data_IF_469112568525
#
_entry.id   IF_469112568525
#
_cell.length_a   1.000
_cell.length_b   1.000
_cell.length_c   1.000
_cell.angle_alpha   90.00
_cell.angle_beta   90.00
_cell.angle_gamma   90.00
#
_symmetry.space_group_name_H-M   'P 1'
#
loop_
_entity.id
_entity.type
_entity.pdbx_description
1 polymer ?
#
# COMPACT_ATOMS: atom_id res chain seq x y z
N UNK A 1 -7.83 18.62 -22.02
CA UNK A 1 -9.04 18.24 -21.15
C UNK A 1 -8.65 18.35 -19.64
N UNK A 2 -7.43 18.02 -19.23
CA UNK A 2 -7.13 17.75 -17.95
C UNK A 2 -7.27 19.22 -17.13
N UNK A 3 -7.33 20.34 -17.64
CA UNK A 3 -6.85 21.47 -16.25
C UNK A 3 -8.13 21.86 -16.21
N UNK A 4 -9.33 21.52 -16.83
CA UNK A 4 -10.47 21.03 -15.66
C UNK A 4 -10.80 20.26 -14.49
N UNK A 5 -10.53 19.51 -14.95
CA UNK A 5 -10.51 18.37 -13.76
C UNK A 5 -10.11 18.51 -12.70
N UNK A 6 -8.43 19.15 -13.43
CA UNK A 6 -7.90 19.17 -11.84
C UNK A 6 -8.62 20.55 -11.21
N UNK A 7 -8.60 21.32 -11.47
CA UNK A 7 -9.28 23.14 -11.32
C UNK A 7 -10.48 22.79 -10.43
N UNK A 8 -11.28 21.46 -10.65
CA UNK A 8 -12.27 21.12 -9.83
C UNK A 8 -12.22 20.19 -8.80
N UNK A 9 -11.24 19.41 -8.70
CA UNK A 9 -11.17 18.57 -7.65
C UNK A 9 -9.95 19.10 -6.52
N UNK A 10 -9.37 20.04 -6.97
CA UNK A 10 -8.84 21.04 -5.93
C UNK A 10 -9.61 21.93 -5.06
N UNK A 11 -10.89 22.28 -6.09
CA UNK A 11 -12.37 23.24 -5.21
C UNK A 11 -13.03 22.55 -4.34
N UNK A 12 -12.96 21.16 -4.54
CA UNK A 12 -13.64 20.50 -3.63
C UNK A 12 -12.81 19.77 -3.17
N UNK A 13 -12.19 19.63 -2.90
CA UNK A 13 -10.55 19.52 -2.01
C UNK A 13 -10.71 20.25 -1.01
N UNK A 14 -10.81 21.44 -1.15
CA UNK A 14 -11.10 22.16 0.13
C UNK A 14 -12.08 22.53 0.34
N UNK A 15 -13.65 21.97 0.00
CA UNK A 15 -14.38 22.15 0.70
C UNK A 15 -14.61 20.61 1.40
N UNK A 16 -13.86 19.89 1.49
CA UNK A 16 -14.28 18.36 1.95
C UNK A 16 -13.24 18.75 3.43
N UNK A 17 -11.73 19.53 3.25
CA UNK A 17 -11.12 19.79 4.16
C UNK A 17 -11.97 20.72 5.31
N UNK A 18 -12.71 21.53 5.00
CA UNK A 18 -13.53 22.60 6.09
C UNK A 18 -14.15 22.15 6.21
N UNK A 19 -15.06 20.65 5.67
CA UNK A 19 -16.05 19.95 6.49
C UNK A 19 -15.68 19.35 7.25
N UNK A 20 -14.40 18.19 7.06
CA UNK A 20 -13.79 17.22 8.07
C UNK A 20 -13.53 18.35 9.55
N UNK A 21 -12.74 19.89 9.31
CA UNK A 21 -12.72 20.72 10.19
C UNK A 21 -13.61 20.97 11.02
N UNK A 22 -14.52 20.97 10.48
CA UNK A 22 -16.10 21.40 11.50
C UNK A 22 -16.52 20.10 12.37
N UNK A 23 -16.45 18.93 11.50
CA UNK A 23 -16.79 17.69 12.22
C UNK A 23 -15.80 17.30 13.05
N UNK A 24 -14.82 17.71 13.15
CA UNK A 24 -13.33 17.55 14.21
C UNK A 24 -13.95 18.36 15.54
N UNK A 25 -13.45 19.74 15.15
CA UNK A 25 -14.32 20.98 16.03
C UNK A 25 -15.29 20.26 16.50
N UNK A 26 -16.77 20.05 16.11
CA UNK A 26 -17.69 19.39 16.89
C UNK A 26 -17.42 18.21 18.27
N UNK A 27 -16.78 17.42 17.67
CA UNK A 27 -16.64 15.80 18.46
C UNK A 27 -15.62 16.34 19.22
N UNK A 28 -14.68 17.34 19.13
CA UNK A 28 -13.28 16.86 20.35
C UNK A 28 -12.79 18.07 20.59
N UNK A 29 -13.10 18.80 21.79
CA UNK A 29 -12.60 20.21 22.49
C UNK A 29 -11.24 19.88 22.25
N UNK A 30 -10.30 21.48 21.96
CA UNK A 30 -9.31 21.73 21.79
C UNK A 30 -8.74 21.35 23.00
N UNK A 31 -7.46 21.10 22.90
CA UNK A 31 -6.41 20.66 23.87
C UNK A 31 -6.67 19.26 24.52
N UNK A 32 -7.29 18.48 24.24
CA UNK A 32 -7.69 17.09 24.79
C UNK A 32 -7.00 16.12 24.04
N UNK A 33 -5.72 14.61 24.35
CA UNK A 33 -5.36 13.97 24.04
C UNK A 33 -6.75 12.86 23.73
N UNK A 34 -6.62 12.63 23.05
CA UNK A 34 -7.61 11.41 21.49
C UNK A 34 -6.77 10.58 21.97
N UNK A 35 -7.97 9.65 22.13
CA UNK A 35 -7.48 7.90 22.46
C UNK A 35 -7.25 7.14 21.00
N UNK A 36 -6.65 6.30 20.91
CA UNK A 36 -6.47 5.69 19.55
C UNK A 36 -8.12 5.14 19.09
N UNK A 37 -8.54 4.72 20.00
CA UNK A 37 -10.43 3.70 19.81
C UNK A 37 -11.46 5.33 19.06
N UNK A 38 -10.92 6.17 19.91
CA UNK A 38 -11.95 7.68 19.40
C UNK A 38 -11.35 8.36 17.83
N UNK A 39 -10.07 7.79 18.01
CA UNK A 39 -9.32 8.31 16.31
C UNK A 39 -10.15 7.66 15.50
N UNK A 40 -10.02 6.45 15.20
CA UNK A 40 -10.32 5.10 14.57
C UNK A 40 -12.31 5.34 14.19
N UNK A 41 -13.04 5.31 15.33
CA UNK A 41 -14.30 5.52 15.16
C UNK A 41 -14.27 7.20 14.49
N UNK A 42 -13.69 8.17 14.38
CA UNK A 42 -13.75 9.69 13.98
C UNK A 42 -13.29 9.35 12.36
N UNK A 43 -12.25 8.54 12.28
CA UNK A 43 -12.09 7.64 10.88
C UNK A 43 -13.03 7.27 9.90
N UNK A 44 -13.29 6.64 10.72
CA UNK A 44 -14.77 5.26 10.04
C UNK A 44 -16.11 6.15 9.89
N UNK A 45 -16.24 6.85 10.69
CA UNK A 45 -17.67 8.06 10.54
C UNK A 45 -17.01 8.97 9.34
N UNK A 46 -16.12 9.56 9.27
CA UNK A 46 -15.96 10.71 8.34
C UNK A 46 -15.48 10.17 6.94
N UNK A 47 -15.21 9.15 6.43
CA UNK A 47 -14.92 8.40 5.37
C UNK A 47 -16.38 8.10 4.98
N UNK A 48 -17.81 7.75 5.69
CA UNK A 48 -18.69 7.67 5.53
C UNK A 48 -19.33 8.34 4.94
N UNK A 49 -19.01 9.85 5.90
CA UNK A 49 -19.97 11.31 5.71
C UNK A 49 -19.49 11.84 4.68
N UNK A 50 -18.13 12.20 4.27
CA UNK A 50 -17.49 12.15 2.87
C UNK A 50 -17.45 11.64 1.90
N UNK A 51 -17.73 9.97 1.75
CA UNK A 51 -18.06 9.44 0.46
C UNK A 51 -19.76 9.93 0.25
N UNK A 52 -20.79 9.80 1.22
CA UNK A 52 -21.83 10.14 1.13
C UNK A 52 -22.25 11.73 0.71
N UNK A 53 -21.36 12.34 1.23
CA UNK A 53 -21.36 14.20 0.77
C UNK A 53 -20.96 14.64 -0.54
N UNK A 54 -19.50 14.30 -0.68
CA UNK A 54 -19.07 14.41 -1.71
C UNK A 54 -18.89 13.50 -2.89
N UNK A 55 -19.02 12.30 -2.86
CA UNK A 55 -19.29 11.11 -3.65
C UNK A 55 -18.20 9.98 -3.30
N UNK A 56 -18.69 9.47 -4.00
CA UNK A 56 -17.64 7.82 -3.51
C UNK A 56 -16.25 8.01 -4.42
N UNK A 57 -15.99 8.86 -5.44
CA UNK A 57 -14.90 9.17 -6.41
C UNK A 57 -14.24 10.16 -5.21
N UNK A 58 -14.08 9.98 -4.06
CA UNK A 58 -13.12 10.92 -3.53
C UNK A 58 -12.54 10.13 -2.50
N UNK A 59 -11.40 9.89 -2.09
CA UNK A 59 -10.95 9.39 -0.87
C UNK A 59 -10.55 10.01 -0.09
N UNK A 60 -11.12 10.55 1.43
CA UNK A 60 -10.69 10.71 1.99
C UNK A 60 -10.04 10.34 3.47
N UNK A 61 -8.72 10.68 3.91
CA UNK A 61 -8.09 10.24 4.80
C UNK A 61 -7.75 11.06 6.11
N UNK A 62 -7.63 10.95 7.13
CA UNK A 62 -7.38 11.30 8.69
C UNK A 62 -5.90 11.52 9.20
N UNK A 63 -5.29 11.85 9.27
CA UNK A 63 -4.24 11.32 10.86
C UNK A 63 -3.95 12.27 11.85
N UNK A 64 -3.76 11.75 12.69
CA UNK A 64 -3.60 12.28 14.04
C UNK A 64 -2.48 12.57 14.52
N UNK A 65 -2.00 13.96 14.63
CA UNK A 65 -0.91 14.50 14.77
C UNK A 65 -1.26 15.09 16.35
N UNK A 66 0.41 15.31 16.83
CA UNK A 66 0.08 16.52 18.38
C UNK A 66 -0.34 17.38 17.78
N UNK A 67 -1.55 17.83 18.79
CA UNK A 67 -2.21 19.08 18.69
C UNK A 67 -3.36 19.12 17.48
N UNK A 68 -3.52 17.87 16.86
CA UNK A 68 -4.90 18.11 15.80
C UNK A 68 -4.88 16.71 14.81
N UNK A 69 -5.13 17.11 13.82
CA UNK A 69 -5.16 16.21 12.63
C UNK A 69 -4.93 16.51 11.15
N UNK A 70 -4.38 16.03 10.38
CA UNK A 70 -4.20 16.05 8.79
C UNK A 70 -5.25 15.23 7.79
N UNK A 71 -5.33 16.28 6.71
CA UNK A 71 -6.39 15.52 6.04
C UNK A 71 -6.10 15.58 4.52
N UNK A 72 -6.06 13.85 4.35
CA UNK A 72 -5.32 14.13 2.69
C UNK A 72 -6.59 13.48 1.77
N UNK A 73 -6.77 14.64 0.66
CA UNK A 73 -8.07 14.26 -0.13
C UNK A 73 -7.43 13.75 -1.80
N UNK A 74 -7.49 12.71 -2.04
CA UNK A 74 -7.36 12.22 -3.58
C UNK A 74 -8.52 11.97 -4.23
N UNK A 75 -7.94 11.75 -5.51
CA UNK A 75 -9.44 11.03 -6.68
C UNK A 75 -9.01 9.79 -6.58
N UNK A 76 -10.57 8.78 -6.39
CA UNK A 76 -10.51 7.51 -6.11
C UNK A 76 -9.96 6.55 -7.38
N UNK A 77 -9.86 7.56 -7.88
CA UNK A 77 -9.29 6.88 -9.22
C UNK A 77 -8.27 5.39 -9.57
N UNK A 78 -8.90 4.38 -9.70
CA UNK A 78 -8.13 3.20 -10.02
C UNK A 78 -7.61 3.13 -11.78
N UNK A 79 -6.32 3.78 -11.76
CA UNK A 79 -5.88 2.99 -13.21
C UNK A 79 -5.92 1.82 -13.25
N UNK A 80 -6.45 0.96 -13.90
CA UNK A 80 -5.83 -0.48 -14.07
C UNK A 80 -4.90 -0.65 -15.01
N UNK A 81 -3.95 -1.33 -14.49
CA UNK A 81 -3.01 -1.89 -14.94
C UNK A 81 -3.18 -3.28 -15.56
N UNK A 82 -1.90 -3.74 -16.47
CA UNK A 82 -2.51 -4.69 -16.97
C UNK A 82 -2.35 -6.53 -16.00
N UNK A 83 -2.14 -5.74 -14.75
CA UNK A 83 -2.72 -6.72 -13.37
C UNK A 83 -3.01 -6.36 -12.78
N UNK A 84 -4.68 -5.60 -13.18
CA UNK A 84 -5.89 -5.03 -12.92
C UNK A 84 -5.76 -3.71 -11.83
N UNK A 85 -6.83 -3.90 -10.45
CA UNK A 85 -7.18 -2.51 -10.39
C UNK A 85 -5.71 -1.90 -9.35
N UNK A 86 -5.35 -0.63 -9.36
CA UNK A 86 -4.20 -0.03 -8.38
C UNK A 86 -4.88 0.10 -7.07
N UNK A 87 -4.62 -0.12 -5.60
CA UNK A 87 -4.77 0.19 -4.43
C UNK A 87 -3.42 1.15 -3.88
N UNK A 88 -3.58 2.29 -3.52
CA UNK A 88 -2.64 3.04 -2.35
C UNK A 88 -2.37 2.47 -1.17
N UNK A 89 -1.09 2.51 -0.85
CA UNK A 89 -0.59 2.20 0.52
C UNK A 89 -1.25 3.00 1.49
N UNK A 90 -1.26 2.87 2.73
CA UNK A 90 -1.65 3.52 3.83
C UNK A 90 -0.55 4.16 4.29
N UNK A 91 0.78 3.44 4.16
CA UNK A 91 2.36 4.16 4.95
C UNK A 91 2.75 4.88 3.85
N UNK A 92 2.78 4.43 2.71
CA UNK A 92 3.71 5.16 1.61
C UNK A 92 3.63 5.31 0.32
N UNK A 93 2.88 7.07 0.37
CA UNK A 93 2.22 7.60 -0.74
C UNK A 93 2.70 7.56 -2.26
N UNK A 94 3.84 6.76 -2.35
CA UNK A 94 4.67 7.01 -3.96
C UNK A 94 4.03 5.24 -4.32
N UNK A 95 3.72 4.72 -3.48
CA UNK A 95 3.22 3.41 -3.72
C UNK A 95 2.02 3.06 -3.59
N UNK A 96 2.12 2.03 -4.62
CA UNK A 96 0.77 1.97 -5.45
C UNK A 96 0.55 0.12 -5.51
N UNK A 97 -0.18 -0.55 -5.35
CA UNK A 97 -0.32 -2.09 -4.94
C UNK A 97 -1.49 -2.29 -6.19
N UNK A 98 -0.64 -3.82 -6.96
CA UNK A 98 -1.84 -4.07 -7.86
C UNK A 98 -3.14 -4.98 -7.15
N UNK A 99 -4.25 -5.23 -8.11
CA UNK A 99 -5.33 -6.39 -7.49
C UNK A 99 -4.12 -7.50 -7.23
N UNK A 100 -3.50 -7.87 -8.43
CA UNK A 100 -2.94 -9.38 -8.59
C UNK A 100 -1.94 -9.45 -7.30
N UNK A 101 -1.05 -8.21 -6.76
CA UNK A 101 -0.15 -8.55 -5.62
C UNK A 101 -1.01 -8.61 -4.08
N UNK A 102 -1.87 -7.78 -4.36
CA UNK A 102 -2.93 -7.80 -3.00
C UNK A 102 -3.48 -9.51 -3.00
N UNK A 103 -4.19 -10.37 -3.97
CA UNK A 103 -4.61 -11.68 -3.69
C UNK A 103 -3.53 -12.73 -3.62
N UNK A 104 -2.52 -12.46 -4.38
CA UNK A 104 -1.05 -12.99 -4.18
C UNK A 104 -0.68 -13.23 -3.03
N UNK A 105 -0.63 -11.86 -2.17
CA UNK A 105 -0.40 -11.61 -0.40
C UNK A 105 -1.39 -12.57 -0.35
N UNK A 106 -2.25 -12.19 -0.04
CA UNK A 106 -3.88 -13.07 0.71
C UNK A 106 -3.68 -14.31 0.99
N UNK A 107 -3.23 -15.11 -0.10
CA UNK A 107 -3.38 -16.16 -0.64
C UNK A 107 -2.06 -16.96 -0.22
N UNK A 108 -0.68 -16.59 0.18
CA UNK A 108 0.34 -17.58 0.57
C UNK A 108 0.77 -16.83 1.65
N UNK A 109 -0.25 -15.52 2.27
CA UNK A 109 -0.03 -15.49 3.83
C UNK A 109 -1.41 -15.94 4.62
N UNK A 110 -2.48 -17.29 4.16
CA UNK A 110 -3.27 -17.40 4.53
C UNK A 110 -4.27 -16.39 4.99
N UNK A 111 -4.27 -15.02 5.22
CA UNK A 111 -4.81 -13.95 5.64
C UNK A 111 -6.41 -13.90 5.16
N UNK A 112 -6.93 -14.02 6.16
CA UNK A 112 -8.38 -12.84 5.99
C UNK A 112 -8.63 -11.30 6.15
N UNK A 113 -7.34 -10.83 6.68
CA UNK A 113 -7.37 -9.53 7.15
C UNK A 113 -6.94 -8.79 5.96
N UNK A 114 -6.88 -7.38 5.92
CA UNK A 114 -7.21 -6.23 5.28
C UNK A 114 -5.33 -6.26 4.87
N UNK A 115 -4.89 -7.12 3.57
CA UNK A 115 -3.91 -7.28 3.19
C UNK A 115 -2.91 -6.03 3.14
N UNK A 116 -3.10 -5.09 2.52
CA UNK A 116 -2.56 -3.88 2.42
C UNK A 116 -2.26 -3.51 3.77
N UNK A 117 -2.28 -3.12 4.64
CA UNK A 117 -2.12 -2.52 5.86
C UNK A 117 -0.53 -3.76 6.28
N UNK A 118 -0.89 -5.21 5.68
CA UNK A 118 0.26 -5.90 6.02
C UNK A 118 1.27 -6.22 5.41
N UNK A 119 1.37 -5.89 4.34
CA UNK A 119 1.82 -5.17 2.95
C UNK A 119 2.95 -3.98 3.07
N UNK A 120 2.24 -2.79 3.94
CA UNK A 120 2.85 -1.56 4.17
C UNK A 120 4.11 -1.71 5.46
N UNK A 121 3.32 -2.88 5.88
CA UNK A 121 4.09 -3.47 7.26
C UNK A 121 5.60 -3.75 6.91
N UNK A 122 5.31 -4.91 5.72
CA UNK A 122 6.40 -5.20 5.08
C UNK A 122 7.61 -4.21 4.18
N UNK A 123 6.67 -3.85 3.53
CA UNK A 123 7.00 -2.90 2.34
C UNK A 123 7.83 -1.70 3.22
N UNK A 124 8.15 -1.47 4.44
CA UNK A 124 8.84 -0.31 5.10
C UNK A 124 10.06 -0.79 5.33
N UNK A 125 10.16 -2.76 5.55
CA UNK A 125 11.63 -2.87 5.76
C UNK A 125 12.15 -3.14 4.06
N UNK A 126 10.99 -3.46 3.20
CA UNK A 126 11.39 -3.75 1.97
C UNK A 126 12.34 -2.61 0.83
N UNK A 127 11.37 -1.41 1.30
CA UNK A 127 12.02 -0.24 0.97
C UNK A 127 13.49 0.10 1.00
N UNK A 128 13.85 -0.37 2.09
CA UNK A 128 15.93 -0.67 2.51
C UNK A 128 16.67 -1.03 1.82
N UNK A 129 15.96 -1.68 0.41
CA UNK A 129 16.43 -2.64 0.05
C UNK A 129 16.41 -2.18 -1.60
N UNK A 130 15.85 -0.90 -1.70
CA UNK A 130 15.91 -0.33 -2.74
C UNK A 130 17.14 -0.04 -3.74
N UNK A 131 17.41 -0.43 -4.83
CA UNK A 131 18.97 -0.05 -5.45
C UNK A 131 19.58 -1.28 -5.21
N UNK A 132 19.84 -2.62 -4.48
CA UNK A 132 20.11 -3.51 -4.62
C UNK A 132 20.02 -4.44 -5.15
N UNK A 133 18.32 -4.85 -5.97
CA UNK A 133 17.81 -5.02 -7.14
C UNK A 133 16.73 -4.22 -7.89
N UNK A 134 17.58 -4.31 -9.15
CA UNK A 134 16.21 -3.56 -10.08
C UNK A 134 15.18 -4.49 -10.22
N UNK A 135 13.97 -3.69 -10.05
CA UNK A 135 12.56 -4.34 -10.21
C UNK A 135 12.26 -5.17 -9.21
N UNK A 136 13.09 -5.65 -8.33
CA UNK A 136 12.98 -6.16 -7.30
C UNK A 136 13.42 -5.21 -5.56
N UNK A 137 12.41 -5.85 -4.24
CA UNK A 137 12.48 -5.19 -3.41
C UNK A 137 12.43 -6.46 -2.10
N UNK A 138 13.27 -6.84 -1.40
CA UNK A 138 13.60 -8.02 -0.67
C UNK A 138 13.38 -7.21 0.95
N UNK A 139 12.18 -8.32 1.84
CA UNK A 139 11.88 -8.59 3.08
C UNK A 139 11.68 -9.52 3.26
N UNK A 140 11.80 -9.91 4.95
CA UNK A 140 12.24 -11.23 5.70
C UNK A 140 11.10 -12.57 5.65
N UNK A 141 9.94 -11.41 4.49
CA UNK A 141 8.44 -12.14 4.60
C UNK A 141 9.03 -12.87 2.71
N UNK A 142 9.40 -12.40 2.23
CA UNK A 142 9.65 -12.41 1.19
C UNK A 142 9.62 -11.20 -0.38
N UNK A 143 9.30 -10.67 -0.95
CA UNK A 143 10.49 -10.13 -2.54
C UNK A 143 8.53 -9.28 -2.83
N UNK A 144 9.03 -8.34 -2.97
CA UNK A 144 8.24 -7.51 -4.04
C UNK A 144 8.38 -7.31 -5.71
N UNK A 145 7.81 -7.13 -6.47
CA UNK A 145 8.14 -6.79 -7.63
C UNK A 145 7.41 -5.43 -8.29
N UNK A 146 8.56 -4.26 -8.65
CA UNK A 146 7.65 -3.54 -8.57
C UNK A 146 8.55 -2.62 -9.94
N UNK A 147 7.54 -1.85 -10.44
CA UNK A 147 8.02 -1.06 -11.96
C UNK A 147 7.75 0.45 -11.16
N UNK A 148 8.27 1.67 -11.77
CA UNK A 148 8.02 3.13 -11.91
C UNK A 148 7.03 3.65 -12.84
N UNK A 149 5.99 3.66 -12.56
CA UNK A 149 5.00 4.42 -13.13
C UNK A 149 4.38 5.74 -13.02
N UNK A 150 4.30 6.82 -13.32
CA UNK A 150 4.08 8.05 -13.13
C UNK A 150 4.41 8.81 -12.42
N UNK A 151 6.22 8.74 -12.07
CA UNK A 151 6.77 9.19 -10.54
C UNK A 151 6.05 8.31 -9.17
N UNK A 152 5.56 7.11 -9.56
CA UNK A 152 4.91 6.13 -8.64
C UNK A 152 5.60 4.95 -8.43
N UNK A 153 5.84 4.12 -7.59
CA UNK A 153 6.34 3.14 -7.73
C UNK A 153 5.23 2.20 -7.27
N UNK A 154 4.48 1.07 -8.55
CA UNK A 154 3.72 -0.31 -8.50
C UNK A 154 4.55 -1.35 -8.62
N UNK A 155 3.59 -1.95 -6.92
CA UNK A 155 4.19 -3.19 -6.82
C UNK A 155 3.05 -3.98 -7.20
N UNK A 156 3.57 -4.48 -8.32
CA UNK A 156 3.15 -5.80 -9.53
C UNK A 156 2.73 -7.15 -9.07
N UNK A 157 3.54 -7.83 -8.16
CA UNK A 157 3.40 -8.86 -7.56
C UNK A 157 4.52 -9.28 -6.17
N UNK A 158 4.10 -10.09 -5.11
CA UNK A 158 4.79 -10.34 -4.00
C UNK A 158 5.24 -12.06 -4.20
N UNK A 159 6.68 -11.96 -4.33
CA UNK A 159 6.77 -13.74 -4.09
C UNK A 159 7.00 -14.06 -2.65
N UNK A 160 6.41 -15.27 -2.03
CA UNK A 160 6.99 -15.64 -0.93
C UNK A 160 7.97 -16.22 -0.84
N UNK A 161 8.56 -15.90 0.09
CA UNK A 161 9.99 -16.43 0.84
C UNK A 161 10.02 -17.95 0.29
N UNK A 162 8.91 -18.82 0.62
CA UNK A 162 9.27 -20.49 0.52
C UNK A 162 9.25 -20.71 -1.03
N UNK A 163 8.71 -19.74 -2.10
CA UNK A 163 8.39 -19.94 -3.63
C UNK A 163 9.96 -19.14 -4.27
N UNK A 164 10.65 -19.18 -3.86
CA UNK A 164 12.04 -18.90 -4.32
C UNK A 164 13.10 -19.93 -4.16
N UNK A 165 13.96 -20.19 -5.35
CA UNK A 165 14.50 -21.33 -5.55
C UNK A 165 15.80 -20.26 -5.13
N UNK A 166 16.82 -21.61 -4.73
CA UNK A 166 18.12 -21.63 -4.10
C UNK A 166 19.18 -19.77 -5.04
N UNK A 167 18.94 -20.07 -6.25
CA UNK A 167 19.55 -18.85 -7.03
C UNK A 167 19.02 -17.72 -6.90
N UNK A 168 17.44 -17.96 -6.99
CA UNK A 168 17.12 -16.33 -6.36
C UNK A 168 17.40 -15.65 -5.05
N UNK A 169 17.08 -17.02 -4.00
CA UNK A 169 17.66 -16.90 -2.61
C UNK A 169 19.09 -15.99 -2.59
N UNK A 170 20.44 -16.87 -3.32
CA UNK A 170 21.23 -16.36 -3.57
C UNK A 170 21.58 -14.94 -4.14
N UNK A 171 21.05 -14.41 -5.31
CA UNK A 171 20.75 -13.37 -5.46
C UNK A 171 19.89 -12.43 -4.83
N UNK A 172 18.83 -12.39 -4.00
CA UNK A 172 18.04 -11.24 -3.05
C UNK A 172 18.78 -11.26 -2.16
N UNK A 173 18.96 -12.24 -1.52
CA UNK A 173 19.71 -11.97 -0.08
C UNK A 173 20.73 -12.51 0.09
N UNK A 174 21.81 -12.82 -0.33
CA UNK A 174 22.94 -13.24 -0.93
C UNK A 174 23.36 -14.80 -0.48
N UNK A 175 24.48 -15.49 -0.38
CA UNK A 175 25.24 -16.70 -0.23
C UNK A 175 24.95 -16.86 1.44
N UNK A 176 24.87 -16.11 2.38
CA UNK A 176 25.15 -15.66 3.89
C UNK A 176 23.57 -16.23 4.23
N UNK A 177 22.53 -15.81 3.76
CA UNK A 177 21.07 -16.55 3.97
C UNK A 177 20.41 -17.36 3.74
N UNK A 178 21.27 -18.17 2.18
CA UNK A 178 21.17 -19.07 1.82
C UNK A 178 21.39 -21.03 2.62
N UNK A 179 22.09 -20.69 3.97
CA UNK A 179 22.75 -20.96 5.11
C UNK A 179 21.72 -21.44 6.01
N UNK A 180 20.96 -20.32 6.34
CA UNK A 180 20.22 -20.24 7.31
C UNK A 180 18.54 -20.98 7.46
N UNK A 181 18.63 -21.40 6.05
CA UNK A 181 17.08 -22.07 5.44
C UNK A 181 16.87 -23.74 5.78
N UNK A 182 15.75 -23.67 6.78
CA UNK A 182 15.43 -25.41 6.36
C UNK A 182 15.06 -25.52 5.16
N UNK A 183 15.94 -26.91 4.63
CA UNK A 183 15.67 -27.72 3.59
C UNK A 183 14.29 -27.76 2.97
N UNK A 184 13.08 -27.20 3.26
CA UNK A 184 11.67 -27.90 3.28
C UNK A 184 11.05 -25.91 2.64
N UNK A 185 11.78 -25.21 2.47
CA UNK A 185 11.74 -23.74 2.12
C UNK A 185 12.52 -23.38 0.69
N UNK A 186 13.03 -24.81 0.09
CA UNK A 186 13.60 -24.61 -1.42
C UNK A 186 12.47 -25.64 -2.51
N UNK A 187 12.06 -24.52 -3.05
CA UNK A 187 11.12 -25.21 -4.40
C UNK A 187 11.99 -26.27 -4.75
N UNK A 188 12.02 -27.44 -5.37
CA UNK A 188 12.72 -28.36 -6.40
C UNK A 188 12.31 -28.12 -7.59
N UNK A 189 11.47 -27.31 -7.76
CA UNK A 189 10.62 -27.64 -9.22
C UNK A 189 10.92 -25.94 -10.04
N UNK A 190 11.50 -25.98 -10.71
CA UNK A 190 12.19 -24.67 -11.90
C UNK A 190 10.54 -24.49 -12.66
N UNK A 191 9.78 -25.77 -12.65
CA UNK A 191 8.48 -25.38 -14.00
C UNK A 191 7.35 -25.18 -13.28
N UNK A 192 7.35 -24.64 -11.69
CA UNK A 192 6.15 -24.34 -10.70
C UNK A 192 6.48 -23.34 -10.68
N UNK A 193 7.42 -22.17 -11.48
CA UNK A 193 7.30 -20.58 -11.29
C UNK A 193 6.15 -20.33 -12.28
N UNK A 194 5.43 -19.44 -11.67
CA UNK A 194 4.40 -18.70 -12.43
C UNK A 194 5.05 -17.49 -13.39
N UNK A 195 6.76 -17.27 -13.16
CA UNK A 195 7.30 -16.52 -14.16
C UNK A 195 8.49 -16.96 -15.06
N UNK A 196 8.54 -16.83 -15.95
CA UNK A 196 10.06 -16.84 -16.74
C UNK A 196 10.86 -15.48 -16.98
N UNK A 197 11.69 -14.86 -16.39
CA UNK A 197 12.34 -13.91 -16.93
C UNK A 197 12.63 -13.55 -18.37
N UNK A 198 12.47 -13.00 -18.96
CA UNK A 198 13.48 -12.49 -20.27
C UNK A 198 15.11 -12.32 -20.24
N UNK A 199 15.58 -13.01 -20.83
CA UNK A 199 17.20 -13.22 -20.77
C UNK A 199 17.26 -11.24 -21.18
#
# INVERSE_FOLDING_TARGET
VNNKLDKRFEFRKVQIERYVKAEYEKKFRKNVRISIRKRQRFMDDMSRKVAKKFGKDVLCLIDFAKGGFYTLIAPSKTESTDLGRLFASFSHKQILYTSHSLERFSERTESNENCIIRMDSNMSEALLTYGENLGYLTCPSGVFAYDIIDEKMVIKTYINFSLLSEKQIGKFYGSGTATLLPNECIADDYNQTDFKLAE
#
